data_IF_245948403038
#
_entry.id   IF_245948403038
#
_cell.length_a   1.000
_cell.length_b   1.000
_cell.length_c   1.000
_cell.angle_alpha   90.00
_cell.angle_beta   90.00
_cell.angle_gamma   90.00
#
_symmetry.space_group_name_H-M   'P 1'
#
loop_
_entity.id
_entity.type
_entity.pdbx_description
1 polymer ?
#
# COMPACT_ATOMS: atom_id res chain seq x y z
N UNK A 1 -56.55 -20.02 6.69
CA UNK A 1 -55.23 -20.78 6.26
C UNK A 1 -54.69 -21.80 7.20
N UNK A 2 -54.61 -23.27 6.75
CA UNK A 2 -54.62 -24.27 7.84
C UNK A 2 -53.36 -24.42 8.30
N UNK A 3 -53.16 -24.34 9.71
CA UNK A 3 -51.60 -24.13 10.71
C UNK A 3 -50.93 -24.99 9.75
N UNK A 4 -49.07 -24.70 9.50
CA UNK A 4 -47.93 -25.74 9.33
C UNK A 4 -47.72 -26.07 10.61
N UNK A 5 -49.43 -26.70 11.87
CA UNK A 5 -48.27 -27.76 12.36
C UNK A 5 -48.68 -29.30 12.63
N UNK A 6 -47.91 -29.96 12.27
CA UNK A 6 -47.87 -31.49 12.39
C UNK A 6 -49.21 -32.04 13.10
N UNK A 7 -49.90 -32.65 12.78
CA UNK A 7 -51.02 -33.14 13.77
C UNK A 7 -50.74 -33.69 14.94
N UNK A 8 -51.42 -33.09 16.35
CA UNK A 8 -51.11 -33.54 17.59
C UNK A 8 -50.51 -34.76 17.98
N UNK A 9 -51.52 -35.76 17.28
CA UNK A 9 -51.09 -37.69 17.67
C UNK A 9 -49.94 -37.89 17.57
N UNK A 10 -49.27 -37.23 15.87
CA UNK A 10 -47.98 -36.96 15.22
C UNK A 10 -47.26 -36.53 16.35
N UNK A 11 -47.26 -34.95 16.69
CA UNK A 11 -46.10 -34.75 17.96
C UNK A 11 -45.99 -35.28 18.92
N UNK A 12 -46.74 -35.62 19.62
CA UNK A 12 -46.61 -36.32 20.72
C UNK A 12 -45.80 -37.44 21.06
N UNK A 13 -46.19 -38.34 19.80
CA UNK A 13 -45.53 -39.70 19.31
C UNK A 13 -43.81 -39.28 19.17
N UNK A 14 -43.71 -38.00 17.90
CA UNK A 14 -42.11 -37.81 17.99
C UNK A 14 -41.57 -37.23 19.15
N UNK A 15 -42.13 -36.64 19.81
CA UNK A 15 -41.68 -35.87 20.86
C UNK A 15 -41.01 -36.91 21.99
N UNK A 16 -41.69 -38.20 22.00
CA UNK A 16 -41.23 -39.46 22.87
C UNK A 16 -39.83 -39.86 22.42
N UNK A 17 -40.08 -40.26 20.83
CA UNK A 17 -39.16 -40.45 20.16
C UNK A 17 -37.57 -39.79 20.76
N UNK A 18 -37.65 -38.56 20.27
CA UNK A 18 -36.76 -37.37 20.46
C UNK A 18 -36.30 -37.69 21.65
N UNK A 19 -36.89 -37.73 22.33
CA UNK A 19 -36.92 -37.41 24.35
C UNK A 19 -35.86 -38.98 24.66
N UNK A 20 -36.50 -40.09 23.90
CA UNK A 20 -35.30 -41.33 24.11
C UNK A 20 -33.54 -41.38 23.71
N UNK A 21 -34.08 -40.95 22.35
CA UNK A 21 -33.25 -40.04 21.50
C UNK A 21 -32.02 -39.09 22.05
N UNK A 22 -32.63 -37.82 22.52
CA UNK A 22 -31.70 -37.01 23.50
C UNK A 22 -30.81 -37.94 24.80
N UNK A 23 -31.99 -38.54 25.31
CA UNK A 23 -31.38 -39.07 26.68
C UNK A 23 -30.53 -40.42 26.40
N UNK A 24 -30.39 -40.72 25.43
CA UNK A 24 -28.90 -41.88 24.84
C UNK A 24 -27.92 -41.28 23.90
N UNK A 25 -27.91 -40.40 24.21
CA UNK A 25 -26.30 -39.46 23.34
C UNK A 25 -25.78 -39.39 25.17
N UNK A 26 -24.99 -40.35 24.57
CA UNK A 26 -23.71 -39.68 25.92
C UNK A 26 -22.56 -39.72 24.91
N UNK A 27 -22.03 -38.28 25.03
CA UNK A 27 -20.83 -37.09 24.58
C UNK A 27 -19.34 -38.32 25.28
N UNK A 28 -18.49 -38.67 24.40
CA UNK A 28 -17.31 -38.95 24.89
C UNK A 28 -16.75 -38.00 25.65
N UNK A 29 -16.42 -37.97 26.99
CA UNK A 29 -15.83 -36.54 27.48
C UNK A 29 -14.25 -36.15 27.18
N UNK A 30 -13.09 -37.37 26.24
CA UNK A 30 -12.41 -37.00 25.61
C UNK A 30 -12.59 -36.53 24.18
N UNK A 31 -13.18 -36.54 23.33
CA UNK A 31 -13.60 -36.19 22.45
C UNK A 31 -14.23 -34.51 22.59
N UNK A 32 -14.68 -34.74 23.29
CA UNK A 32 -14.98 -32.85 23.92
C UNK A 32 -13.86 -32.08 24.31
N UNK A 33 -13.20 -32.54 25.10
CA UNK A 33 -11.58 -32.17 25.07
C UNK A 33 -10.88 -32.22 24.11
N UNK A 34 -10.95 -32.70 23.30
CA UNK A 34 -10.37 -32.48 22.13
C UNK A 34 -11.02 -31.56 20.64
N UNK A 35 -12.14 -31.16 21.39
CA UNK A 35 -12.75 -30.17 20.29
C UNK A 35 -12.64 -29.09 20.64
N UNK A 36 -12.92 -29.18 21.98
CA UNK A 36 -12.59 -27.62 22.61
C UNK A 36 -11.71 -27.04 22.59
N UNK A 37 -10.06 -27.84 22.57
CA UNK A 37 -8.71 -27.63 21.92
C UNK A 37 -8.37 -27.38 20.64
N UNK A 38 -9.29 -28.06 19.96
CA UNK A 38 -9.42 -27.49 18.48
C UNK A 38 -9.68 -26.21 17.78
N UNK A 39 -11.06 -26.30 18.77
CA UNK A 39 -11.57 -24.75 18.37
C UNK A 39 -10.97 -23.66 19.06
N UNK A 40 -9.84 -23.70 19.97
CA UNK A 40 -9.02 -22.81 20.74
C UNK A 40 -7.77 -22.57 19.78
N UNK A 41 -7.33 -24.02 19.22
CA UNK A 41 -6.28 -23.66 17.58
C UNK A 41 -6.54 -22.82 16.81
N UNK A 42 -7.51 -23.57 16.27
CA UNK A 42 -7.86 -22.78 15.28
C UNK A 42 -8.37 -21.24 15.03
N UNK A 43 -9.17 -21.04 16.47
CA UNK A 43 -8.97 -19.27 16.91
C UNK A 43 -8.04 -18.64 17.26
N UNK A 44 -7.07 -19.14 17.54
CA UNK A 44 -5.80 -18.22 17.20
C UNK A 44 -5.16 -18.22 16.13
N UNK A 45 -5.50 -19.31 15.11
CA UNK A 45 -5.07 -19.33 13.72
C UNK A 45 -6.12 -17.67 13.10
N UNK A 46 -7.16 -18.17 12.92
CA UNK A 46 -8.02 -16.96 13.06
C UNK A 46 -7.27 -15.53 12.79
N UNK A 47 -7.25 -15.38 14.36
CA UNK A 47 -6.55 -14.31 14.84
C UNK A 47 -5.25 -13.65 13.79
N UNK A 48 -4.35 -14.80 13.94
CA UNK A 48 -3.57 -14.63 13.44
C UNK A 48 -3.26 -14.42 12.33
N UNK A 49 -4.08 -14.95 11.16
CA UNK A 49 -4.04 -14.81 9.49
C UNK A 49 -4.89 -13.15 9.91
N UNK A 50 -6.07 -13.06 10.67
CA UNK A 50 -5.99 -12.06 10.37
C UNK A 50 -5.25 -10.11 10.38
N UNK A 51 -4.51 -10.55 11.39
CA UNK A 51 -3.99 -9.44 11.84
C UNK A 51 -2.68 -9.67 10.36
N UNK A 52 -1.93 -10.89 9.83
CA UNK A 52 -1.39 -10.53 8.73
C UNK A 52 -1.84 -9.96 7.51
N UNK A 53 -3.20 -10.71 7.20
CA UNK A 53 -4.08 -9.70 6.29
C UNK A 53 -3.75 -8.46 6.35
N UNK A 54 -4.43 -7.62 7.68
CA UNK A 54 -4.80 -6.45 7.68
C UNK A 54 -3.23 -5.40 7.56
N UNK A 55 -1.82 -6.32 8.30
CA UNK A 55 -0.49 -5.47 7.93
C UNK A 55 0.11 -5.49 6.67
N UNK A 56 -0.52 -6.41 6.01
CA UNK A 56 -0.34 -7.00 4.13
C UNK A 56 -1.04 -5.51 3.54
N UNK A 57 -2.42 -5.31 4.03
CA UNK A 57 -3.15 -4.35 3.76
C UNK A 57 -2.56 -2.82 3.72
N UNK A 58 -1.83 -2.60 5.17
CA UNK A 58 -1.34 -1.10 5.66
C UNK A 58 -0.52 -1.17 4.25
N UNK A 59 0.27 -2.18 4.73
CA UNK A 59 1.65 -2.19 3.46
C UNK A 59 1.17 -1.88 1.75
N UNK A 60 0.87 -2.95 1.33
CA UNK A 60 0.12 -2.32 0.01
C UNK A 60 -0.51 -0.89 -0.45
N UNK A 61 -1.87 -0.17 0.67
CA UNK A 61 -2.11 0.73 0.49
C UNK A 61 -0.34 1.72 0.64
N UNK A 62 0.38 1.95 1.94
CA UNK A 62 1.80 2.47 2.00
C UNK A 62 2.34 2.82 0.83
N UNK A 63 2.69 1.86 0.04
CA UNK A 63 3.43 1.19 -1.59
C UNK A 63 2.49 2.06 -2.81
N UNK A 64 1.10 1.91 -2.67
CA UNK A 64 0.19 2.61 -3.51
C UNK A 64 0.06 4.06 -3.48
N UNK A 65 0.16 4.20 -2.12
CA UNK A 65 0.22 5.62 -1.84
C UNK A 65 1.63 6.95 -2.62
N UNK A 66 2.76 6.02 -1.98
CA UNK A 66 4.13 6.32 -2.59
C UNK A 66 4.24 6.12 -4.07
N UNK A 67 3.31 5.20 -4.73
CA UNK A 67 3.49 5.39 -6.20
C UNK A 67 2.78 6.24 -6.63
N UNK A 68 1.66 6.45 -6.35
CA UNK A 68 0.75 7.65 -7.05
C UNK A 68 1.19 8.96 -6.60
N UNK A 69 1.72 8.97 -5.57
CA UNK A 69 1.92 10.16 -4.82
C UNK A 69 3.56 10.89 -6.55
N UNK A 70 4.10 9.88 -6.89
CA UNK A 70 5.22 10.37 -7.63
C UNK A 70 4.57 10.16 -8.99
N UNK A 71 3.73 9.44 -8.93
CA UNK A 71 2.80 10.03 -10.40
C UNK A 71 1.84 11.10 -10.20
N UNK A 72 1.85 11.17 -9.84
CA UNK A 72 1.11 13.00 -9.70
C UNK A 72 2.20 13.99 -9.77
N UNK A 73 2.85 13.70 -9.18
CA UNK A 73 4.15 14.54 -9.39
C UNK A 73 4.68 14.87 -10.43
N UNK A 74 5.02 13.87 -11.02
CA UNK A 74 5.58 13.82 -12.63
C UNK A 74 4.25 14.35 -13.59
N UNK A 75 3.01 13.80 -13.33
CA UNK A 75 2.23 14.48 -14.10
C UNK A 75 2.01 15.83 -14.20
N UNK A 76 2.31 16.26 -12.64
CA UNK A 76 2.56 18.24 -12.52
C UNK A 76 2.97 18.52 -13.41
N UNK A 77 4.61 17.96 -13.15
CA UNK A 77 5.61 18.69 -13.70
C UNK A 77 6.00 18.55 -15.32
N UNK A 78 5.13 17.26 -15.93
CA UNK A 78 4.75 17.12 -17.29
C UNK A 78 3.82 18.20 -17.72
N UNK A 79 2.83 18.44 -16.82
CA UNK A 79 1.91 19.72 -17.06
C UNK A 79 2.35 20.79 -17.36
N UNK A 80 3.35 21.47 -16.34
CA UNK A 80 3.85 22.58 -15.88
C UNK A 80 5.06 23.07 -16.88
N UNK A 81 5.44 21.81 -17.78
CA UNK A 81 6.92 22.02 -18.59
C UNK A 81 8.17 22.47 -16.99
N UNK A 82 7.36 21.76 -16.60
CA UNK A 82 8.98 21.75 -15.27
C UNK A 82 9.50 20.35 -14.81
N UNK A 83 11.24 20.49 -14.43
CA UNK A 83 11.50 19.35 -13.71
C UNK A 83 11.97 19.81 -11.96
N UNK A 84 12.21 18.17 -11.96
CA UNK A 84 13.40 18.14 -10.63
C UNK A 84 14.55 18.34 -11.10
N UNK A 85 15.77 19.72 -10.60
CA UNK A 85 17.12 19.45 -10.54
C UNK A 85 17.80 18.93 -9.45
N UNK A 86 18.49 18.58 -9.28
CA UNK A 86 19.57 18.40 -8.13
C UNK A 86 20.63 19.36 -8.28
N UNK A 87 20.66 20.13 -7.56
CA UNK A 87 21.47 20.93 -7.55
C UNK A 87 22.76 20.69 -6.35
N UNK A 88 24.34 21.17 -7.53
CA UNK A 88 25.16 20.26 -7.11
C UNK A 88 26.05 20.85 -6.28
N UNK A 89 25.87 21.63 -5.44
CA UNK A 89 26.63 22.41 -4.44
C UNK A 89 25.64 21.98 -3.61
N UNK A 90 24.09 21.94 -3.55
CA UNK A 90 23.78 22.09 -1.89
C UNK A 90 23.01 20.40 -2.26
N UNK A 91 22.62 19.55 -3.00
CA UNK A 91 22.34 18.65 -3.60
C UNK A 91 20.88 18.78 -2.87
N UNK A 92 20.18 19.32 -3.15
CA UNK A 92 18.66 19.80 -2.67
C UNK A 92 17.98 19.79 -4.27
N UNK A 93 16.88 19.36 -3.86
CA UNK A 93 16.18 19.44 -5.63
C UNK A 93 15.30 20.53 -5.42
N UNK A 94 15.85 21.30 -6.95
CA UNK A 94 14.63 22.78 -7.50
C UNK A 94 14.05 22.08 -7.98
N UNK A 95 13.23 22.95 -8.32
CA UNK A 95 11.98 22.92 -9.51
C UNK A 95 11.69 24.34 -10.21
N UNK A 96 12.25 23.77 -11.69
CA UNK A 96 12.02 24.79 -12.94
C UNK A 96 12.51 23.69 -14.13
N UNK A 97 12.30 25.23 -14.82
CA UNK A 97 12.16 24.98 -16.75
C UNK A 97 12.05 23.59 -17.05
N UNK A 98 11.70 22.85 -17.68
CA UNK A 98 12.11 21.80 -18.60
C UNK A 98 12.35 22.12 -19.86
N UNK A 99 12.19 23.46 -20.53
CA UNK A 99 12.38 23.74 -22.15
C UNK A 99 14.21 23.64 -22.32
N UNK A 100 15.03 23.77 -21.42
CA UNK A 100 16.60 23.50 -22.06
C UNK A 100 16.91 22.11 -21.50
N UNK A 101 17.85 21.81 -22.15
CA UNK A 101 18.42 19.93 -22.17
C UNK A 101 19.50 20.56 -20.63
N UNK A 102 20.40 21.20 -20.55
CA UNK A 102 21.31 21.51 -19.36
C UNK A 102 21.14 22.87 -18.44
N UNK A 103 21.08 22.93 -17.52
CA UNK A 103 21.09 23.96 -16.58
C UNK A 103 22.49 23.92 -15.75
N UNK A 104 22.96 25.00 -16.28
CA UNK A 104 24.61 25.01 -15.25
C UNK A 104 24.15 26.28 -13.66
N UNK A 105 24.58 25.81 -12.58
CA UNK A 105 24.29 26.94 -11.73
C UNK A 105 26.01 26.78 -10.74
N UNK A 106 26.24 28.35 -10.68
CA UNK A 106 27.22 28.87 -10.27
C UNK A 106 27.42 29.05 -8.49
N UNK A 107 28.20 29.35 -7.72
CA UNK A 107 28.34 29.09 -7.06
C UNK A 107 27.80 30.25 -6.19
N UNK A 108 27.48 31.54 -6.59
CA UNK A 108 26.54 32.17 -6.23
C UNK A 108 25.31 32.39 -6.28
N UNK A 109 24.94 31.58 -6.93
CA UNK A 109 23.22 30.79 -7.48
C UNK A 109 22.87 31.77 -8.70
N UNK A 110 24.13 31.76 -9.90
CA UNK A 110 23.63 31.90 -11.08
C UNK A 110 23.44 31.08 -11.76
N UNK A 111 22.42 30.83 -12.41
CA UNK A 111 21.79 29.94 -13.38
C UNK A 111 21.60 30.52 -14.78
N UNK A 112 22.41 29.25 -15.80
CA UNK A 112 22.62 29.78 -17.31
C UNK A 112 21.79 28.02 -17.87
N UNK A 113 21.27 28.86 -18.56
CA UNK A 113 20.18 27.44 -19.53
C UNK A 113 20.61 27.76 -20.98
N UNK A 114 20.84 25.92 -21.27
CA UNK A 114 21.20 26.38 -23.09
C UNK A 114 20.66 24.73 -23.24
N UNK A 115 20.81 24.45 -24.76
CA UNK A 115 20.73 23.49 -25.60
C UNK A 115 21.71 22.92 -26.22
N UNK A 116 22.61 23.73 -25.91
CA UNK A 116 24.19 23.24 -26.73
C UNK A 116 24.61 22.67 -25.70
N UNK A 117 24.89 21.41 -26.44
CA UNK A 117 26.43 20.34 -25.92
C UNK A 117 27.48 20.74 -25.36
N UNK A 118 27.93 21.07 -26.26
CA UNK A 118 29.50 21.72 -26.16
C UNK A 118 29.48 23.17 -25.54
N UNK A 119 28.25 23.96 -25.31
CA UNK A 119 28.56 24.91 -24.28
C UNK A 119 29.03 24.95 -23.11
N UNK A 120 30.08 25.38 -22.55
CA UNK A 120 30.54 25.67 -21.39
C UNK A 120 30.41 26.58 -20.71
N UNK A 121 29.70 27.40 -19.59
CA UNK A 121 29.63 28.58 -19.20
C UNK A 121 31.36 29.47 -18.91
N UNK A 122 32.13 28.45 -18.14
CA UNK A 122 33.26 28.43 -17.71
C UNK A 122 34.19 29.15 -18.51
N UNK A 123 33.87 28.39 -19.79
CA UNK A 123 34.86 28.96 -20.86
C UNK A 123 34.09 30.58 -21.43
N UNK A 124 33.08 30.81 -21.37
CA UNK A 124 32.66 31.73 -21.95
C UNK A 124 32.59 33.34 -20.71
N UNK A 125 32.47 32.61 -19.71
CA UNK A 125 32.29 33.63 -18.67
C UNK A 125 33.86 33.89 -18.01
N UNK A 126 34.96 33.48 -18.45
CA UNK A 126 36.01 33.19 -17.80
C UNK A 126 35.72 33.02 -15.77
N UNK A 127 34.89 32.16 -15.90
CA UNK A 127 34.92 31.14 -14.60
C UNK A 127 34.96 30.03 -14.53
N UNK A 128 35.47 29.28 -13.29
CA UNK A 128 35.43 28.18 -13.28
C UNK A 128 34.76 27.37 -12.02
N UNK A 129 33.57 28.08 -11.37
CA UNK A 129 32.62 27.57 -10.47
C UNK A 129 31.31 26.92 -10.98
N UNK A 130 31.02 26.89 -12.40
CA UNK A 130 29.80 26.32 -12.77
C UNK A 130 29.94 25.04 -12.72
N UNK A 131 29.05 24.88 -12.28
CA UNK A 131 28.27 22.81 -12.52
C UNK A 131 26.90 22.66 -13.01
N UNK A 132 26.96 21.77 -14.07
CA UNK A 132 25.73 21.16 -14.49
C UNK A 132 24.52 20.43 -13.47
N UNK A 133 23.35 21.07 -13.35
CA UNK A 133 22.89 20.44 -12.32
C UNK A 133 21.56 18.65 -13.21
N UNK A 134 22.06 17.87 -12.43
CA UNK A 134 21.05 16.92 -13.05
C UNK A 134 19.66 16.77 -12.54
N UNK A 135 19.01 15.85 -13.38
CA UNK A 135 17.48 15.68 -13.16
C UNK A 135 17.74 14.73 -12.03
N UNK A 136 16.34 14.56 -11.56
CA UNK A 136 16.36 13.88 -9.73
C UNK A 136 15.89 12.37 -10.99
N UNK A 137 16.63 11.57 -10.30
CA UNK A 137 16.28 9.91 -10.91
C UNK A 137 14.93 9.46 -10.40
N UNK A 138 14.23 8.40 -10.97
CA UNK A 138 12.58 8.32 -10.36
C UNK A 138 12.79 6.84 -9.97
#
# INVERSE_FOLDING_TARGET
MPSLRAPQESFEYLRRIMAITYSSIKIDPRWLVGELKGMDERGRQVIKTMNEIHRIEAEIYENRHKTNEEIMHENYLALTDQEDFINPYTNEVEQDTSEFRYRWIGLDGDIIYTNNPDYDPNISTHRTDFRVSTIRPR
#
